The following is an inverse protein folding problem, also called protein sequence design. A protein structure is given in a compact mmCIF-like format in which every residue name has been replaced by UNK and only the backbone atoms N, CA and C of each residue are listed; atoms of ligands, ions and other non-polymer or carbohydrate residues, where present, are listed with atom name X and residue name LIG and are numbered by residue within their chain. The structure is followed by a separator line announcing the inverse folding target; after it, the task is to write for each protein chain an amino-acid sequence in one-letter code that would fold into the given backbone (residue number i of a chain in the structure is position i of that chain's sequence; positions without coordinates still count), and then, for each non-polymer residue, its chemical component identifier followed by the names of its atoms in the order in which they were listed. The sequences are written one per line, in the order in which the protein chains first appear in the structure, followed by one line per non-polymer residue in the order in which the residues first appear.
data_IF_148434188305
#
_entry.id   IF_148434188305
#
_cell.length_a   1.000
_cell.length_b   1.000
_cell.length_c   1.000
_cell.angle_alpha   90.00
_cell.angle_beta   90.00
_cell.angle_gamma   90.00
#
_symmetry.space_group_name_H-M   'P 1'
#
loop_
_entity.id
_entity.type
_entity.pdbx_description
1 polymer ?
#
# COMPACT_ATOMS: atom_id res chain seq x y z
N UNK A 1 -58.25 8.15 -30.55
CA UNK A 1 -56.87 8.17 -31.08
C UNK A 1 -56.18 8.34 -30.23
N UNK A 2 -56.61 9.11 -28.95
CA UNK A 2 -55.55 9.80 -28.37
C UNK A 2 -54.90 9.14 -26.77
N UNK A 3 -55.47 7.82 -26.45
CA UNK A 3 -55.11 7.29 -25.29
C UNK A 3 -53.32 6.35 -25.58
N UNK A 4 -53.03 5.90 -26.84
CA UNK A 4 -51.90 5.24 -26.74
C UNK A 4 -50.75 6.08 -26.74
N UNK A 5 -50.86 7.41 -26.72
CA UNK A 5 -49.43 8.13 -27.23
C UNK A 5 -49.15 8.34 -25.89
N UNK A 6 -50.42 8.74 -24.93
CA UNK A 6 -49.85 9.04 -23.40
C UNK A 6 -49.18 7.86 -22.62
N UNK A 7 -49.43 6.86 -23.16
CA UNK A 7 -49.01 4.86 -22.21
C UNK A 7 -47.25 4.78 -22.76
N UNK A 8 -47.30 5.52 -24.14
CA UNK A 8 -45.79 5.41 -24.60
C UNK A 8 -44.92 6.65 -23.54
N UNK A 9 -44.92 7.39 -23.56
CA UNK A 9 -44.23 8.44 -22.55
C UNK A 9 -43.90 7.98 -21.30
N UNK A 10 -45.24 7.74 -20.83
CA UNK A 10 -45.05 7.02 -19.59
C UNK A 10 -43.80 5.85 -19.23
N UNK A 11 -44.47 5.04 -20.33
CA UNK A 11 -43.12 3.75 -20.14
C UNK A 11 -41.69 4.70 -20.31
N UNK A 12 -41.25 5.68 -20.95
CA UNK A 12 -39.80 6.37 -21.63
C UNK A 12 -39.62 7.39 -19.74
N UNK A 13 -40.81 8.04 -19.58
CA UNK A 13 -40.29 8.44 -18.02
C UNK A 13 -39.59 7.13 -16.78
N UNK A 14 -41.05 6.32 -16.99
CA UNK A 14 -40.26 5.59 -15.52
C UNK A 14 -39.23 4.59 -16.25
N UNK A 15 -38.55 4.35 -17.49
CA UNK A 15 -36.99 3.86 -17.61
C UNK A 15 -36.05 4.78 -17.57
N UNK A 16 -36.09 6.26 -18.14
CA UNK A 16 -35.65 7.40 -17.65
C UNK A 16 -35.36 7.58 -16.05
N UNK A 17 -36.41 7.34 -15.13
CA UNK A 17 -36.26 7.50 -13.93
C UNK A 17 -35.55 6.72 -12.97
N UNK A 18 -35.61 5.05 -13.38
CA UNK A 18 -34.33 4.08 -13.14
C UNK A 18 -33.16 4.10 -13.48
N UNK A 19 -32.47 4.94 -14.71
CA UNK A 19 -31.46 5.08 -15.16
C UNK A 19 -30.72 6.45 -13.95
N UNK A 20 -31.68 7.44 -13.29
CA UNK A 20 -30.89 8.40 -12.64
C UNK A 20 -30.77 7.81 -10.62
N UNK A 21 -31.59 6.23 -10.48
CA UNK A 21 -31.58 6.32 -9.41
C UNK A 21 -30.24 5.68 -9.15
N UNK A 22 -29.58 4.95 -10.53
CA UNK A 22 -28.45 4.41 -10.07
C UNK A 22 -26.90 4.94 -9.63
N UNK A 23 -27.41 6.03 -9.02
CA UNK A 23 -26.16 7.16 -8.83
C UNK A 23 -26.03 7.48 -7.62
N UNK A 24 -26.98 6.48 -6.83
CA UNK A 24 -26.82 6.50 -4.46
C UNK A 24 -24.91 5.97 -4.36
N UNK A 25 -24.26 6.65 -4.66
CA UNK A 25 -23.04 6.15 -3.97
C UNK A 25 -23.32 5.53 -3.06
N UNK A 26 -22.35 4.30 -2.98
CA UNK A 26 -22.43 3.53 -1.28
C UNK A 26 -21.86 4.42 -0.02
N UNK A 27 -22.57 4.50 0.83
CA UNK A 27 -21.43 5.02 1.98
C UNK A 27 -20.48 4.21 2.11
N UNK A 28 -19.39 4.66 1.86
CA UNK A 28 -17.88 4.10 2.17
C UNK A 28 -17.98 5.21 3.71
N UNK A 29 -18.29 4.01 4.58
CA UNK A 29 -17.59 4.26 5.98
C UNK A 29 -16.62 5.34 5.93
N UNK A 30 -16.91 6.82 6.28
CA UNK A 30 -16.33 8.17 6.28
C UNK A 30 -14.77 7.55 7.25
N UNK A 31 -13.31 7.64 6.45
CA UNK A 31 -12.51 6.82 6.94
C UNK A 31 -12.12 7.96 7.89
N UNK A 32 -12.32 7.95 9.45
CA UNK A 32 -11.80 8.71 9.90
C UNK A 32 -10.29 9.24 10.19
N UNK A 33 -9.87 10.16 9.18
CA UNK A 33 -8.50 10.68 8.90
C UNK A 33 -7.40 10.90 10.34
N UNK A 34 -6.91 9.80 10.71
CA UNK A 34 -6.09 10.09 12.55
C UNK A 34 -4.59 10.85 12.25
N UNK A 35 -4.23 11.17 12.90
CA UNK A 35 -3.00 12.08 13.08
C UNK A 35 -1.76 11.41 12.34
N UNK A 36 -1.16 11.54 12.05
CA UNK A 36 0.13 11.32 11.39
C UNK A 36 1.47 10.04 12.48
N UNK A 37 1.09 10.92 13.57
CA UNK A 37 2.20 10.46 14.49
C UNK A 37 1.56 9.44 15.72
N UNK A 38 0.06 9.52 15.31
CA UNK A 38 -0.43 8.47 15.76
C UNK A 38 -0.62 7.08 15.37
N UNK A 39 -1.03 7.25 13.88
CA UNK A 39 -0.50 6.02 13.30
C UNK A 39 1.11 5.42 13.24
N UNK A 40 1.79 6.16 13.18
CA UNK A 40 3.41 5.98 13.21
C UNK A 40 3.17 4.91 14.82
N UNK A 41 3.26 5.63 15.61
CA UNK A 41 3.29 5.31 16.80
C UNK A 41 2.72 4.12 17.04
N UNK A 42 1.33 3.66 16.66
CA UNK A 42 0.70 2.28 16.84
C UNK A 42 1.41 1.32 16.20
N UNK A 43 2.48 1.56 14.67
CA UNK A 43 2.85 0.99 13.83
C UNK A 43 4.14 0.48 15.00
N UNK A 44 4.72 1.65 15.07
CA UNK A 44 6.09 1.20 15.98
C UNK A 44 5.94 0.40 17.44
N UNK A 45 4.75 0.70 17.78
CA UNK A 45 4.57 -0.41 18.90
C UNK A 45 4.22 -1.65 18.87
N UNK A 46 3.72 -1.94 17.38
CA UNK A 46 3.47 -3.25 16.77
C UNK A 46 4.81 -4.25 16.89
N UNK A 47 6.28 -3.42 16.16
CA UNK A 47 7.32 -3.70 16.06
C UNK A 47 8.08 -3.88 17.13
N UNK A 48 7.62 -3.01 18.22
CA UNK A 48 8.40 -3.10 19.70
C UNK A 48 7.33 -4.21 20.50
N UNK A 49 6.56 -5.24 20.16
CA UNK A 49 5.86 -5.98 20.55
C UNK A 49 6.26 -7.31 19.69
N UNK A 50 7.13 -7.16 18.32
CA UNK A 50 7.93 -8.40 17.69
C UNK A 50 6.62 -8.64 16.40
N UNK A 51 5.59 -7.86 16.16
CA UNK A 51 4.65 -8.55 15.50
C UNK A 51 4.54 -7.48 14.06
N UNK A 52 5.57 -8.08 13.36
CA UNK A 52 6.25 -7.56 12.26
C UNK A 52 5.05 -7.49 11.03
N UNK A 53 4.02 -8.60 11.07
CA UNK A 53 3.47 -8.86 10.00
C UNK A 53 2.17 -7.89 10.17
N UNK A 54 2.02 -7.39 11.61
CA UNK A 54 0.69 -6.21 11.69
C UNK A 54 1.24 -4.81 11.37
N UNK A 55 2.57 -4.80 11.15
CA UNK A 55 3.17 -3.50 11.49
C UNK A 55 3.44 -3.14 9.92
N UNK A 56 3.82 -3.75 9.13
CA UNK A 56 4.33 -3.34 7.96
C UNK A 56 2.77 -2.71 7.53
N UNK A 57 1.67 -3.36 7.59
CA UNK A 57 0.66 -2.79 6.71
C UNK A 57 -0.05 -1.32 7.58
N UNK A 58 0.38 -1.37 9.06
CA UNK A 58 0.20 0.21 9.42
C UNK A 58 1.10 1.22 9.33
N UNK A 59 2.54 1.22 8.96
CA UNK A 59 3.04 1.69 8.59
C UNK A 59 2.92 2.43 6.82
N UNK A 60 2.29 1.54 6.05
CA UNK A 60 1.82 1.66 4.70
C UNK A 60 0.25 2.52 4.78
N UNK A 61 -0.41 2.32 5.73
CA UNK A 61 -1.33 3.42 6.26
C UNK A 61 -1.22 4.95 6.62
N UNK A 62 -0.03 4.95 7.31
CA UNK A 62 0.59 6.73 7.04
C UNK A 62 0.88 6.81 6.12
N UNK A 63 1.77 6.64 5.14
CA UNK A 63 1.94 7.24 3.77
C UNK A 63 0.48 7.06 2.85
N UNK A 64 -0.33 6.40 3.13
CA UNK A 64 -1.88 6.12 2.83
C UNK A 64 -2.76 7.61 2.69
N UNK A 65 -2.67 7.75 4.73
CA UNK A 65 -3.32 9.02 5.26
C UNK A 65 -2.92 10.60 5.22
N UNK A 66 -1.06 10.18 5.10
CA UNK A 66 -0.72 11.23 4.82
C UNK A 66 0.38 11.46 4.12
N UNK A 67 0.71 11.38 2.86
CA UNK A 67 1.61 11.29 1.69
C UNK A 67 2.14 12.47 1.80
N UNK A 68 2.21 13.36 2.36
CA UNK A 68 3.11 14.58 2.47
C UNK A 68 3.91 14.91 3.88
N UNK A 69 3.76 14.17 4.07
CA UNK A 69 4.25 13.86 5.70
C UNK A 69 5.93 13.38 6.07
N UNK A 70 7.02 14.17 7.06
CA UNK A 70 7.58 14.07 7.17
C UNK A 70 7.68 12.17 7.56
N UNK A 71 6.78 11.91 7.91
CA UNK A 71 6.62 10.91 8.99
C UNK A 71 6.33 9.50 8.01
N UNK A 72 5.53 9.95 6.75
CA UNK A 72 5.27 9.07 5.56
C UNK A 72 6.57 8.59 4.83
N UNK A 73 7.64 9.13 4.62
CA UNK A 73 9.10 8.88 4.47
C UNK A 73 9.48 7.98 5.11
N UNK A 74 9.50 8.13 6.75
CA UNK A 74 9.95 6.97 7.50
C UNK A 74 9.50 5.82 7.57
N UNK A 75 7.69 5.87 7.81
CA UNK A 75 7.06 4.95 7.22
C UNK A 75 7.32 3.57 6.46
N UNK A 76 7.69 4.78 4.92
CA UNK A 76 8.13 3.46 3.69
C UNK A 76 8.97 2.41 4.16
N UNK A 77 10.32 3.07 5.06
CA UNK A 77 11.23 2.45 5.35
C UNK A 77 11.07 1.32 6.59
N UNK A 78 10.22 1.75 6.89
CA UNK A 78 10.13 0.97 8.46
C UNK A 78 8.65 -0.65 7.82
N UNK A 79 7.91 0.07 7.16
CA UNK A 79 7.10 -0.65 6.41
C UNK A 79 7.97 -2.03 5.49
N UNK A 80 9.09 -1.65 4.60
CA UNK A 80 9.66 -2.49 4.29
C UNK A 80 10.68 -3.07 5.24
N UNK A 81 10.88 -2.83 6.33
CA UNK A 81 12.06 -3.84 7.54
C UNK A 81 10.90 -4.44 7.97
N UNK A 82 9.60 -4.20 8.19
CA UNK A 82 8.54 -5.17 9.07
C UNK A 82 8.44 -6.39 8.29
N UNK A 83 8.42 -5.93 6.52
CA UNK A 83 8.21 -6.68 5.65
C UNK A 83 9.33 -8.37 5.73
N UNK A 84 10.80 -7.19 5.92
CA UNK A 84 11.68 -7.93 5.92
C UNK A 84 11.79 -9.28 7.38
N UNK A 85 11.70 -8.41 8.41
CA UNK A 85 11.20 -9.06 9.39
C UNK A 85 10.65 -10.31 9.63
N UNK A 86 9.28 -10.11 8.81
CA UNK A 86 8.05 -11.14 8.90
C UNK A 86 8.85 -12.24 7.76
N UNK A 87 9.92 -12.15 6.91
CA UNK A 87 10.46 -13.11 6.04
C UNK A 87 9.47 -13.23 4.55
N UNK A 88 8.54 -11.48 4.72
CA UNK A 88 8.02 -11.44 3.28
C UNK A 88 9.23 -10.72 2.29
N UNK A 89 10.20 -11.21 1.94
CA UNK A 89 11.44 -10.87 1.36
C UNK A 89 11.18 -10.27 0.20
N UNK A 90 9.80 -10.53 -0.96
CA UNK A 90 9.56 -9.91 -2.03
C UNK A 90 8.54 -9.05 -1.53
N UNK A 91 7.51 -8.87 -0.95
CA UNK A 91 7.34 -7.79 -0.58
C UNK A 91 8.16 -6.38 0.30
N UNK A 92 9.36 -6.37 0.69
CA UNK A 92 10.74 -6.07 1.64
C UNK A 92 11.30 -5.09 -0.09
N UNK A 93 11.93 -6.02 -1.09
CA UNK A 93 12.48 -5.50 -2.09
C UNK A 93 11.28 -4.99 -3.02
N UNK A 94 9.98 -4.70 -2.82
CA UNK A 94 9.12 -4.05 -3.87
C UNK A 94 8.74 -2.59 -2.97
N UNK A 95 8.88 -2.81 -1.92
CA UNK A 95 8.43 -0.86 -0.67
C UNK A 95 10.23 -0.76 -1.53
N UNK A 96 11.20 -1.15 -0.94
CA UNK A 96 12.52 -0.56 -1.15
C UNK A 96 13.03 -0.07 -2.32
N UNK A 97 12.48 -0.96 -3.41
CA UNK A 97 12.34 -0.08 -4.62
C UNK A 97 11.52 1.01 -5.22
N UNK A 98 10.01 0.86 -4.06
CA UNK A 98 9.18 2.30 -4.61
C UNK A 98 9.87 3.36 -3.45
N UNK A 99 10.41 3.16 -2.61
CA UNK A 99 11.17 4.19 -1.66
C UNK A 99 12.48 4.64 -2.20
N UNK A 100 13.20 4.27 -2.63
CA UNK A 100 14.55 4.48 -3.72
C UNK A 100 14.15 5.38 -4.67
N UNK A 101 12.86 4.83 -5.73
CA UNK A 101 12.69 5.19 -6.88
C UNK A 101 11.95 6.98 -6.72
N UNK A 102 10.86 6.80 -5.31
CA UNK A 102 10.26 8.16 -5.04
C UNK A 102 11.44 9.18 -4.05
N UNK A 103 12.27 8.45 -3.30
CA UNK A 103 12.91 9.33 -2.61
C UNK A 103 14.44 9.57 -2.85
N UNK A 104 15.01 9.68 -3.96
CA UNK A 104 16.16 9.04 -4.53
C UNK A 104 17.46 9.75 -3.75
N UNK A 105 17.08 11.16 -2.82
CA UNK A 105 18.27 11.98 -2.65
C UNK A 105 17.82 11.97 -0.58
N UNK A 106 17.02 10.77 -0.54
CA UNK A 106 17.18 10.65 1.22
C UNK A 106 18.11 9.86 1.85
N UNK A 107 18.19 10.48 2.93
CA UNK A 107 19.80 9.96 3.51
C UNK A 107 19.42 8.55 4.07
N UNK A 108 18.15 8.11 3.66
CA UNK A 108 17.90 6.20 3.94
C UNK A 108 17.96 5.54 2.73
N UNK A 109 18.75 5.87 1.52
CA UNK A 109 18.62 5.58 0.58
C UNK A 109 19.44 4.58 0.50
N UNK A 110 20.83 4.62 1.24
CA UNK A 110 21.84 3.59 1.34
C UNK A 110 21.39 2.21 2.15
N UNK A 111 20.69 2.99 2.77
CA UNK A 111 20.22 1.71 3.97
C UNK A 111 18.96 1.07 3.13
N UNK A 112 18.49 1.31 2.04
CA UNK A 112 17.33 0.69 1.84
C UNK A 112 17.95 -0.10 0.90
N UNK A 113 18.79 0.33 0.18
CA UNK A 113 20.18 -0.75 -1.29
C UNK A 113 20.52 -1.92 0.11
N UNK A 114 20.98 -1.10 0.92
CA UNK A 114 21.55 -2.79 1.47
C UNK A 114 20.21 -3.65 2.18
N UNK A 115 19.40 -2.81 2.64
CA UNK A 115 17.93 -3.91 3.01
C UNK A 115 17.91 -4.85 1.84
N UNK A 116 17.92 -4.24 0.48
CA UNK A 116 17.38 -4.77 -0.62
C UNK A 116 18.26 -5.97 -0.95
N UNK A 117 19.35 -5.80 -1.05
CA UNK A 117 20.61 -6.65 -1.29
C UNK A 117 20.56 -7.67 -0.27
N UNK A 118 20.16 -7.63 0.87
CA UNK A 118 19.91 -8.25 2.03
C UNK A 118 18.59 -9.22 2.06
N UNK A 119 17.44 -8.76 1.99
CA UNK A 119 16.20 -9.59 1.20
C UNK A 119 16.27 -10.72 0.16
N UNK A 120 17.12 -10.35 -0.60
CA UNK A 120 17.83 -11.28 -1.88
C UNK A 120 18.57 -12.31 -1.34
N UNK A 121 19.52 -12.09 -0.12
CA UNK A 121 20.82 -12.82 0.25
C UNK A 121 19.87 -13.97 0.60
N UNK A 122 19.03 -13.99 1.53
CA UNK A 122 17.80 -14.32 2.24
C UNK A 122 16.88 -15.17 2.17
N UNK A 123 16.84 -15.09 0.40
CA UNK A 123 16.18 -16.17 -0.69
C UNK A 123 17.12 -16.60 -1.18
N UNK A 124 17.79 -17.04 -1.20
CA UNK A 124 19.24 -17.84 -1.66
C UNK A 124 19.15 -19.03 -0.85
N UNK A 125 18.30 -20.10 -1.71
CA UNK A 125 18.06 -21.62 -1.26
C UNK A 125 19.66 -22.82 -1.32
N UNK A 126 19.89 -22.52 -2.66
CA UNK A 126 21.25 -23.76 -2.69
C UNK A 126 21.99 -22.11 -3.72
N UNK A 127 23.20 -22.10 -2.88
CA UNK A 127 24.39 -21.58 -3.66
C UNK A 127 24.99 -21.78 -5.02
N UNK A 128 24.87 -23.10 -5.28
CA UNK A 128 25.06 -23.49 -6.52
C UNK A 128 24.24 -23.28 -7.56
N UNK A 129 22.82 -23.23 -6.90
CA UNK A 129 21.30 -23.51 -7.98
C UNK A 129 21.36 -21.73 -8.46
N UNK A 130 21.06 -21.11 -7.33
CA UNK A 130 20.41 -19.45 -7.46
C UNK A 130 21.40 -18.32 -7.88
N UNK A 131 22.08 -19.04 -8.89
CA UNK A 131 22.96 -17.58 -9.31
C UNK A 131 22.32 -16.33 -9.17
N UNK A 132 21.14 -16.23 -9.58
CA UNK A 132 19.86 -14.83 -10.44
C UNK A 132 20.25 -14.44 -8.87
N UNK A 133 19.78 -15.04 -7.73
CA UNK A 133 19.68 -14.10 -6.33
C UNK A 133 20.59 -13.80 -6.06
N UNK A 134 21.77 -14.38 -6.22
CA UNK A 134 23.22 -14.36 -6.03
C UNK A 134 23.66 -12.66 -6.31
N UNK A 135 23.16 -12.77 -7.56
CA UNK A 135 23.59 -11.67 -8.70
C UNK A 135 22.74 -10.09 -8.12
N UNK A 136 21.31 -10.43 -7.99
CA UNK A 136 20.80 -9.25 -7.47
C UNK A 136 21.33 -8.40 -5.71
N UNK A 137 21.37 -10.10 -5.44
CA UNK A 137 22.00 -9.39 -3.94
C UNK A 137 23.52 -8.35 -4.23
N UNK A 138 24.25 -8.94 -5.29
CA UNK A 138 25.43 -8.13 -5.67
C UNK A 138 25.28 -6.62 -6.01
N UNK A 139 24.50 -6.12 -6.58
CA UNK A 139 23.83 -5.14 -7.47
C UNK A 139 22.87 -4.25 -6.77
#
# INVERSE_FOLDING_TARGET
MAHHSISRYSLAIAVLAVFLAGCASPDFPEQVERPADKLYDEALSLVLQGDAEKAAPQFEEVERQHPYSDLAVRAQIMAAWSFYQDNNYPRAVAALDRFIELNPADGMVEYAYYLKALSYYEQIADVERDAEMTLLALN
#
